data_IF_324641847452
#
_entry.id   IF_324641847452
#
_cell.length_a   1.000
_cell.length_b   1.000
_cell.length_c   1.000
_cell.angle_alpha   90.00
_cell.angle_beta   90.00
_cell.angle_gamma   90.00
#
_symmetry.space_group_name_H-M   'P 1'
#
loop_
_entity.id
_entity.type
_entity.pdbx_description
1 polymer ?
#
# COMPACT_ATOMS: atom_id res chain seq x y z
N UNK A 1 -26.56 -9.83 0.69
CA UNK A 1 -25.13 -9.21 1.22
C UNK A 1 -24.87 -10.04 2.06
N UNK A 2 -23.68 -11.23 2.35
CA UNK A 2 -23.86 -11.45 3.49
C UNK A 2 -23.15 -10.92 5.10
N UNK A 3 -23.92 -10.64 6.07
CA UNK A 3 -23.43 -9.62 7.05
C UNK A 3 -23.22 -10.79 7.97
N UNK A 4 -21.72 -10.07 8.70
CA UNK A 4 -21.11 -10.45 10.14
C UNK A 4 -21.76 -11.28 11.31
N UNK A 5 -21.37 -12.36 11.73
CA UNK A 5 -22.08 -13.03 12.65
C UNK A 5 -21.54 -12.01 13.40
N UNK A 6 -22.73 -11.85 14.75
CA UNK A 6 -22.88 -10.62 15.22
C UNK A 6 -23.01 -11.64 17.13
N UNK A 7 -22.27 -11.03 18.04
CA UNK A 7 -22.06 -11.62 19.78
C UNK A 7 -23.50 -11.25 20.19
N UNK A 8 -24.37 -11.98 21.60
CA UNK A 8 -25.21 -11.43 22.04
C UNK A 8 -25.34 -9.91 22.03
N UNK A 9 -24.12 -9.63 22.51
CA UNK A 9 -24.42 -8.19 23.07
C UNK A 9 -24.37 -7.11 21.90
N UNK A 10 -23.54 -7.36 20.32
CA UNK A 10 -23.37 -6.73 19.81
C UNK A 10 -25.17 -6.64 18.85
N UNK A 11 -25.41 -7.88 18.74
CA UNK A 11 -26.82 -7.81 18.23
C UNK A 11 -27.84 -6.99 19.20
N UNK A 12 -27.80 -7.14 20.62
CA UNK A 12 -28.23 -6.28 21.48
C UNK A 12 -27.94 -4.63 20.95
N UNK A 13 -26.85 -4.03 20.69
CA UNK A 13 -26.76 -3.00 20.62
C UNK A 13 -27.33 -2.86 19.43
N UNK A 14 -27.09 -3.51 18.32
CA UNK A 14 -26.96 -3.26 16.47
C UNK A 14 -28.34 -3.54 16.43
N UNK A 15 -29.13 -4.46 16.61
CA UNK A 15 -30.27 -4.56 16.58
C UNK A 15 -31.41 -4.32 16.96
N UNK A 16 -31.59 -4.59 18.12
CA UNK A 16 -32.53 -4.31 19.10
C UNK A 16 -32.48 -2.76 20.07
N UNK A 17 -31.59 -1.74 19.20
CA UNK A 17 -31.19 -0.44 19.55
C UNK A 17 -30.54 -0.10 21.05
N UNK A 18 -29.89 -1.20 21.63
CA UNK A 18 -29.39 -0.80 23.02
C UNK A 18 -28.18 0.17 22.99
N UNK A 19 -27.94 0.14 24.08
CA UNK A 19 -26.90 1.26 24.26
C UNK A 19 -26.24 0.66 25.40
N UNK A 20 -24.76 0.42 25.20
CA UNK A 20 -23.67 0.30 25.88
C UNK A 20 -23.41 1.14 26.83
N UNK A 21 -22.54 0.15 28.20
CA UNK A 21 -22.53 0.97 29.37
C UNK A 21 -21.84 2.34 29.01
N UNK A 22 -21.63 3.64 29.47
CA UNK A 22 -20.41 4.37 29.53
C UNK A 22 -19.21 3.87 29.93
N UNK A 23 -17.93 4.42 29.18
CA UNK A 23 -16.80 4.27 29.56
C UNK A 23 -16.09 2.46 29.59
N UNK A 24 -17.19 1.49 28.84
CA UNK A 24 -17.03 0.58 28.68
C UNK A 24 -16.41 -0.15 27.17
N UNK A 25 -16.92 1.05 26.18
CA UNK A 25 -16.41 0.88 24.84
C UNK A 25 -14.92 0.58 24.15
N UNK A 26 -14.49 -0.29 23.80
CA UNK A 26 -13.56 -0.58 23.46
C UNK A 26 -12.85 1.08 22.71
N UNK A 27 -13.85 1.78 21.94
CA UNK A 27 -13.13 2.68 21.20
C UNK A 27 -13.36 4.02 21.67
N UNK A 28 -13.58 4.27 23.22
CA UNK A 28 -14.15 5.33 23.98
C UNK A 28 -12.69 6.17 23.47
N UNK A 29 -11.63 5.44 24.60
CA UNK A 29 -10.40 6.47 24.49
C UNK A 29 -9.56 5.82 23.38
N UNK A 30 -10.16 5.31 21.87
CA UNK A 30 -8.91 5.24 21.53
C UNK A 30 -8.90 6.00 20.38
N UNK A 31 -7.72 6.06 19.69
CA UNK A 31 -7.34 7.60 18.63
C UNK A 31 -6.15 6.80 18.11
N UNK A 32 -6.20 5.18 17.60
CA UNK A 32 -5.37 5.19 16.14
C UNK A 32 -5.89 5.77 14.86
N UNK A 33 -4.72 5.80 14.00
CA UNK A 33 -4.90 6.10 13.18
C UNK A 33 -5.66 5.12 12.05
N UNK A 34 -6.70 5.45 11.70
CA UNK A 34 -7.64 4.17 10.80
C UNK A 34 -8.49 5.27 10.54
N UNK A 35 -9.98 3.57 9.79
CA UNK A 35 -11.08 3.68 9.58
C UNK A 35 -12.14 2.91 10.79
N UNK A 36 -12.97 3.24 10.75
CA UNK A 36 -14.39 2.83 11.51
C UNK A 36 -15.36 2.18 11.31
N UNK A 37 -15.50 1.35 10.61
CA UNK A 37 -16.72 0.54 9.60
C UNK A 37 -17.68 0.16 10.99
N UNK A 38 -19.01 -0.17 9.89
CA UNK A 38 -19.92 -0.92 10.72
C UNK A 38 -19.32 -2.53 10.89
N UNK A 39 -20.21 -2.97 12.14
CA UNK A 39 -19.27 -4.38 12.57
C UNK A 39 -20.38 -5.21 11.59
N UNK A 40 -21.89 -5.13 11.65
CA UNK A 40 -22.37 -5.70 10.86
C UNK A 40 -22.62 -5.96 9.46
N UNK A 41 -21.79 -4.77 8.68
CA UNK A 41 -21.53 -4.76 6.95
C UNK A 41 -20.18 -4.29 6.03
N UNK A 42 -19.52 -4.02 7.19
CA UNK A 42 -18.16 -3.42 6.79
C UNK A 42 -18.23 -2.17 6.05
N UNK A 43 -19.31 -1.49 6.39
CA UNK A 43 -19.78 -0.32 5.32
C UNK A 43 -18.39 0.94 6.18
N UNK A 44 -17.60 1.63 5.61
CA UNK A 44 -16.73 2.64 6.18
C UNK A 44 -18.07 3.46 6.74
N UNK A 45 -17.45 4.27 7.99
CA UNK A 45 -18.63 4.97 8.60
C UNK A 45 -17.98 6.18 8.94
N UNK A 46 -16.86 5.98 9.45
CA UNK A 46 -16.14 7.47 10.32
C UNK A 46 -14.42 7.50 10.17
N UNK A 47 -13.48 8.35 9.91
CA UNK A 47 -12.27 8.34 10.08
C UNK A 47 -11.95 8.50 11.39
N UNK A 48 -10.38 8.11 11.15
CA UNK A 48 -9.97 8.73 12.66
C UNK A 48 -9.31 10.12 12.97
N UNK A 49 -9.39 10.96 11.83
CA UNK A 49 -9.51 12.11 12.23
C UNK A 49 -10.75 13.40 12.61
N UNK A 50 -12.08 12.25 12.52
CA UNK A 50 -13.26 13.14 12.71
C UNK A 50 -13.58 12.78 14.24
N UNK A 51 -12.48 12.14 14.82
CA UNK A 51 -12.94 11.55 16.20
C UNK A 51 -12.10 12.62 17.41
N UNK A 52 -13.09 12.78 17.99
CA UNK A 52 -12.65 14.14 19.07
C UNK A 52 -13.31 13.00 20.77
N UNK A 53 -12.71 13.69 21.90
CA UNK A 53 -13.11 13.50 22.93
C UNK A 53 -14.38 14.94 23.68
N UNK A 54 -15.39 13.84 24.27
CA UNK A 54 -16.79 14.77 24.15
C UNK A 54 -16.97 14.48 25.81
N UNK A 55 -15.88 13.63 26.42
CA UNK A 55 -16.27 12.86 27.46
C UNK A 55 -17.34 12.06 28.07
N UNK A 56 -18.43 12.02 27.32
CA UNK A 56 -19.01 11.77 27.13
C UNK A 56 -19.32 10.29 27.99
N UNK A 57 -18.05 9.52 27.85
CA UNK A 57 -18.21 7.87 27.91
C UNK A 57 -17.92 7.14 26.61
N UNK A 58 -18.18 7.47 25.16
CA UNK A 58 -18.64 6.62 24.17
C UNK A 58 -17.77 7.21 23.15
N UNK A 59 -17.56 6.92 21.79
CA UNK A 59 -16.40 7.19 20.96
C UNK A 59 -17.77 8.43 20.39
N UNK A 60 -16.93 9.55 19.96
CA UNK A 60 -17.05 11.00 19.66
C UNK A 60 -16.74 11.12 18.28
N UNK A 61 -17.51 11.36 16.61
CA UNK A 61 -17.31 11.59 16.14
C UNK A 61 -18.07 13.27 15.76
N UNK A 62 -17.35 13.80 15.01
CA UNK A 62 -17.79 15.02 14.49
C UNK A 62 -18.62 15.56 13.12
N UNK A 63 -18.02 14.29 11.94
CA UNK A 63 -18.54 14.30 10.73
C UNK A 63 -18.65 12.64 10.66
N UNK A 64 -19.10 12.32 9.25
CA UNK A 64 -19.42 11.13 9.03
C UNK A 64 -18.57 10.67 7.53
N UNK A 65 -18.69 9.82 7.08
CA UNK A 65 -18.65 9.42 5.40
C UNK A 65 -18.97 9.77 4.46
N UNK A 66 -19.53 11.09 3.84
CA UNK A 66 -20.48 11.38 3.18
C UNK A 66 -21.78 9.91 2.51
N UNK A 67 -22.92 10.12 2.73
CA UNK A 67 -23.95 8.84 2.69
C UNK A 67 -23.64 7.61 3.54
N UNK A 68 -22.47 7.45 4.79
CA UNK A 68 -22.55 6.30 4.99
C UNK A 68 -23.58 6.36 6.35
N UNK A 69 -23.83 6.97 7.00
CA UNK A 69 -24.72 7.44 8.31
C UNK A 69 -25.81 8.30 7.69
N UNK A 70 -27.29 7.23 8.55
CA UNK A 70 -28.44 8.09 7.92
C UNK A 70 -29.20 8.13 9.55
N UNK A 71 -29.51 9.99 9.42
CA UNK A 71 -30.41 10.42 10.58
C UNK A 71 -31.87 9.99 10.91
N UNK A 72 -32.29 9.39 11.53
CA UNK A 72 -33.70 9.25 11.59
C UNK A 72 -34.53 9.60 13.03
N UNK A 73 -35.41 10.20 13.19
CA UNK A 73 -35.56 10.60 14.79
C UNK A 73 -36.20 9.65 15.51
N UNK A 74 -35.82 9.68 16.58
CA UNK A 74 -36.83 8.61 17.40
C UNK A 74 -38.22 9.38 17.52
N UNK A 75 -38.70 8.34 18.19
CA UNK A 75 -40.39 7.96 18.54
C UNK A 75 -40.91 9.27 19.42
N UNK A 76 -39.63 9.17 20.26
CA UNK A 76 -39.91 10.91 21.24
C UNK A 76 -39.90 11.92 20.80
N UNK A 77 -39.37 12.12 19.57
CA UNK A 77 -39.01 13.44 18.60
C UNK A 77 -38.17 14.33 18.98
N UNK A 78 -37.39 13.88 20.31
CA UNK A 78 -36.30 15.09 20.96
C UNK A 78 -34.97 14.14 20.70
N UNK A 79 -34.44 13.13 20.24
CA UNK A 79 -33.24 12.73 20.25
C UNK A 79 -33.15 11.83 18.48
N UNK A 80 -31.96 11.80 17.60
CA UNK A 80 -31.77 12.00 16.27
C UNK A 80 -31.01 10.41 16.45
N UNK A 81 -31.55 9.55 16.03
CA UNK A 81 -31.09 8.37 15.75
C UNK A 81 -30.00 8.62 14.70
N UNK A 82 -28.48 7.87 14.62
CA UNK A 82 -27.73 7.53 13.46
C UNK A 82 -27.83 6.11 13.21
N UNK A 83 -27.73 5.58 12.18
CA UNK A 83 -27.88 4.11 11.44
C UNK A 83 -26.86 4.34 10.28
N UNK A 84 -26.91 3.20 10.42
CA UNK A 84 -25.46 2.84 9.14
C UNK A 84 -26.93 2.54 7.39
N UNK A 85 -26.32 3.32 6.72
CA UNK A 85 -27.48 3.99 5.58
C UNK A 85 -27.21 2.11 4.69
N UNK A 86 -26.70 1.69 4.88
CA UNK A 86 -26.32 0.40 4.29
C UNK A 86 -27.62 -0.95 4.57
N UNK A 87 -26.88 -1.23 5.84
CA UNK A 87 -27.58 -2.41 6.41
C UNK A 87 -28.42 -1.91 7.31
N UNK A 88 -28.98 -0.70 7.98
CA UNK A 88 -29.58 -0.11 8.97
C UNK A 88 -29.36 -0.59 10.40
N UNK A 89 -27.86 -0.94 10.79
CA UNK A 89 -27.36 -0.99 11.60
C UNK A 89 -28.02 0.03 12.89
N UNK A 90 -28.50 0.37 14.16
CA UNK A 90 -27.95 1.03 15.18
C UNK A 90 -26.51 1.21 15.26
N UNK A 91 -26.26 2.86 15.58
CA UNK A 91 -24.86 2.89 15.86
C UNK A 91 -24.74 4.10 17.02
N UNK A 92 -25.91 4.75 17.63
CA UNK A 92 -26.48 5.67 18.11
C UNK A 92 -26.87 7.00 18.26
N UNK A 93 -26.80 7.97 18.53
CA UNK A 93 -27.50 9.18 18.33
C UNK A 93 -26.55 10.50 17.80
N UNK A 94 -26.86 11.37 17.12
CA UNK A 94 -26.28 12.79 16.53
C UNK A 94 -26.86 13.67 17.64
N UNK A 95 -26.19 14.67 18.11
CA UNK A 95 -26.42 16.21 19.19
C UNK A 95 -25.69 17.13 18.49
N UNK A 96 -26.42 18.54 18.50
CA UNK A 96 -26.07 19.44 16.98
C UNK A 96 -25.98 20.88 18.50
N UNK A 97 -25.39 21.70 17.89
CA UNK A 97 -25.00 22.94 19.49
C UNK A 97 -24.90 22.75 20.59
N UNK A 98 -23.87 21.91 20.33
CA UNK A 98 -23.43 21.96 21.86
C UNK A 98 -21.56 22.75 22.17
N UNK A 99 -20.94 23.03 21.07
CA UNK A 99 -19.81 23.70 21.13
C UNK A 99 -18.26 22.95 20.83
N UNK A 100 -18.83 22.30 20.85
CA UNK A 100 -17.57 20.55 20.80
C UNK A 100 -16.40 21.27 19.60
N UNK A 101 -16.89 21.49 18.63
CA UNK A 101 -16.49 21.46 17.45
C UNK A 101 -16.57 22.29 16.38
N UNK A 102 -15.84 23.29 15.57
CA UNK A 102 -16.22 24.03 14.61
C UNK A 102 -17.54 23.47 13.81
N UNK A 103 -17.43 22.04 13.03
CA UNK A 103 -18.69 21.79 12.85
C UNK A 103 -19.99 21.54 13.76
N UNK A 104 -19.46 21.42 14.94
CA UNK A 104 -20.82 22.23 16.13
C UNK A 104 -21.75 20.74 16.19
N UNK A 105 -21.49 19.46 15.62
CA UNK A 105 -22.02 18.12 15.50
C UNK A 105 -21.47 17.02 16.69
N UNK A 106 -22.14 16.52 17.03
CA UNK A 106 -21.48 15.26 17.93
C UNK A 106 -22.58 13.75 17.79
N UNK A 107 -21.65 12.95 16.61
CA UNK A 107 -22.17 11.46 16.68
C UNK A 107 -21.53 10.43 18.12
N UNK A 108 -22.34 10.43 18.97
CA UNK A 108 -22.09 9.48 20.17
C UNK A 108 -22.50 8.21 19.63
N UNK A 109 -21.56 7.12 18.97
CA UNK A 109 -21.43 5.84 18.59
C UNK A 109 -21.00 5.19 20.02
N UNK A 110 -22.04 3.65 19.66
CA UNK A 110 -21.65 2.23 20.55
C UNK A 110 -20.63 1.60 19.73
N UNK A 111 -19.23 1.23 20.71
CA UNK A 111 -18.11 0.61 20.49
C UNK A 111 -18.52 -0.78 19.57
N UNK A 112 -19.66 -1.36 19.71
CA UNK A 112 -19.81 -2.82 19.29
C UNK A 112 -20.19 -2.46 18.56
N UNK A 113 -20.88 -1.56 18.19
CA UNK A 113 -21.23 -1.26 16.69
C UNK A 113 -20.41 -0.66 15.39
N UNK A 114 -19.11 -0.44 15.80
CA UNK A 114 -18.12 -0.36 14.76
C UNK A 114 -16.64 -1.38 15.17
N UNK A 115 -16.34 -1.56 13.77
CA UNK A 115 -15.21 -2.03 13.55
C UNK A 115 -14.01 -1.30 13.28
N UNK A 116 -12.65 -1.48 13.69
CA UNK A 116 -11.69 -0.53 13.53
C UNK A 116 -10.90 -1.50 12.29
N UNK A 117 -10.50 -0.36 11.18
CA UNK A 117 -9.05 -1.06 10.25
C UNK A 117 -8.33 0.28 10.79
N UNK A 118 -7.24 -0.32 11.27
CA UNK A 118 -5.61 0.11 11.06
C UNK A 118 -4.94 0.81 10.43
N UNK A 119 -4.70 2.44 9.84
CA UNK A 119 -3.68 2.42 8.70
C UNK A 119 -2.55 1.56 8.54
N UNK A 120 -1.95 1.38 10.13
CA UNK A 120 -0.40 0.20 10.54
C UNK A 120 -0.76 -1.10 9.95
N UNK A 121 -2.17 -1.18 9.53
CA UNK A 121 -1.98 -2.72 8.65
C UNK A 121 -2.15 -2.67 7.13
N UNK A 122 -2.09 -1.47 6.65
CA UNK A 122 -2.02 -2.00 5.68
C UNK A 122 -0.75 -2.07 4.82
N UNK A 123 0.20 -1.86 4.83
CA UNK A 123 1.35 -2.78 4.64
C UNK A 123 1.64 -3.89 5.17
N UNK A 124 2.09 -4.61 4.22
CA UNK A 124 3.33 -5.98 4.70
C UNK A 124 4.00 -4.95 5.26
N UNK A 125 4.84 -5.67 6.63
CA UNK A 125 6.23 -4.53 7.00
C UNK A 125 6.86 -5.06 6.52
N UNK A 126 7.48 -5.93 5.34
CA UNK A 126 8.45 -6.42 4.31
C UNK A 126 7.35 -6.91 2.73
N UNK A 127 7.51 -5.98 2.17
CA UNK A 127 6.73 -6.18 0.33
C UNK A 127 8.21 -6.35 -0.19
N UNK A 128 8.23 -7.24 -1.47
CA UNK A 128 9.02 -7.28 -2.23
C UNK A 128 8.63 -6.35 -3.73
N UNK A 129 9.69 -6.44 -4.57
CA UNK A 129 9.52 -5.78 -6.19
C UNK A 129 11.06 -6.01 -6.51
N UNK A 130 10.57 -6.22 -8.03
CA UNK A 130 11.92 -6.84 -8.42
C UNK A 130 12.02 -5.99 -10.15
N UNK A 131 13.33 -5.78 -10.26
CA UNK A 131 13.49 -4.76 -11.32
C UNK A 131 14.60 -5.55 -11.91
N UNK A 132 14.79 -5.04 -13.12
CA UNK A 132 15.41 -5.42 -14.01
C UNK A 132 16.27 -4.06 -15.04
N UNK A 133 17.29 -3.57 -14.99
CA UNK A 133 18.17 -2.62 -15.72
C UNK A 133 19.54 -2.29 -16.29
N UNK A 134 19.78 -3.45 -16.39
CA UNK A 134 20.80 -3.52 -16.95
C UNK A 134 22.14 -4.03 -16.05
N UNK A 135 23.24 -3.68 -15.93
CA UNK A 135 24.04 -4.09 -14.83
C UNK A 135 23.73 -4.35 -13.24
N UNK A 136 22.69 -5.12 -12.77
CA UNK A 136 22.60 -5.33 -11.55
C UNK A 136 23.13 -4.50 -10.68
N UNK A 137 24.66 -4.53 -10.34
CA UNK A 137 25.37 -3.39 -9.30
C UNK A 137 25.13 -2.06 -8.92
N UNK A 138 24.62 -1.19 -10.35
CA UNK A 138 24.08 -0.22 -10.92
C UNK A 138 22.67 0.06 -9.99
N UNK A 139 21.61 -0.87 -10.35
CA UNK A 139 20.45 -0.72 -9.72
C UNK A 139 20.80 -0.53 -8.21
N UNK A 140 21.34 -2.19 -7.90
CA UNK A 140 21.37 -2.33 -6.71
C UNK A 140 21.81 -1.22 -5.65
N UNK A 141 23.15 -0.47 -6.12
CA UNK A 141 23.45 0.82 -5.35
C UNK A 141 22.84 1.94 -5.41
N UNK A 142 21.31 2.19 -6.43
CA UNK A 142 21.03 3.22 -6.32
C UNK A 142 19.15 3.35 -5.40
N UNK A 143 19.28 1.19 -5.73
CA UNK A 143 17.95 1.11 -4.61
C UNK A 143 18.48 0.56 -2.67
N UNK A 144 19.76 0.73 -2.57
CA UNK A 144 19.86 0.72 -1.71
C UNK A 144 20.22 1.81 -0.32
N UNK A 145 20.54 3.00 -1.30
CA UNK A 145 20.04 4.07 -0.77
C UNK A 145 18.52 4.67 -0.57
N UNK A 146 17.73 4.43 -1.22
CA UNK A 146 16.49 4.82 -1.78
C UNK A 146 15.75 4.47 0.11
N UNK A 147 15.54 5.38 0.39
CA UNK A 147 14.06 5.78 1.96
C UNK A 147 13.02 5.01 1.79
N UNK A 148 13.16 4.08 2.10
CA UNK A 148 12.00 2.92 2.72
C UNK A 148 12.21 1.45 2.12
N UNK A 149 13.52 1.72 1.81
CA UNK A 149 14.05 -0.02 1.43
C UNK A 149 14.99 -0.79 2.59
N UNK A 150 15.15 -1.93 2.68
CA UNK A 150 14.95 -2.25 3.76
C UNK A 150 16.87 -3.01 3.54
N UNK A 151 16.31 -4.18 2.11
CA UNK A 151 17.30 -4.87 1.81
C UNK A 151 16.96 -4.91 0.30
N UNK A 152 18.27 -5.43 -0.54
CA UNK A 152 18.26 -5.18 -2.12
C UNK A 152 19.19 -6.30 -2.42
N UNK A 153 19.03 -7.58 -2.86
CA UNK A 153 19.70 -8.35 -3.62
C UNK A 153 19.94 -8.57 -4.88
N UNK A 154 20.71 -9.06 -5.72
CA UNK A 154 21.27 -9.22 -6.92
C UNK A 154 21.10 -10.73 -7.33
N UNK A 155 20.14 -10.81 -8.54
CA UNK A 155 20.03 -11.88 -8.97
C UNK A 155 19.05 -12.58 -10.17
N UNK A 156 19.10 -13.44 -10.72
CA UNK A 156 18.35 -13.53 -12.16
C UNK A 156 16.97 -14.38 -11.99
N UNK A 157 16.42 -13.72 -13.33
CA UNK A 157 14.97 -14.28 -13.41
C UNK A 157 14.17 -13.98 -14.64
N UNK A 158 13.78 -14.96 -15.47
CA UNK A 158 12.53 -14.63 -16.33
C UNK A 158 13.17 -15.78 -17.48
N UNK A 159 14.08 -16.69 -17.26
CA UNK A 159 14.87 -17.44 -17.95
C UNK A 159 14.45 -18.87 -17.69
N UNK A 160 14.84 -19.73 -18.19
CA UNK A 160 14.34 -21.10 -18.54
C UNK A 160 14.71 -22.04 -17.86
N UNK A 161 16.56 -21.48 -17.78
CA UNK A 161 17.48 -22.82 -16.67
C UNK A 161 17.11 -22.26 -15.49
N UNK A 162 17.03 -24.00 -14.97
CA UNK A 162 17.23 -23.67 -13.19
C UNK A 162 18.29 -23.71 -12.66
N UNK A 163 18.51 -22.88 -11.53
CA UNK A 163 20.06 -22.71 -11.04
C UNK A 163 20.83 -21.80 -11.85
N UNK A 164 20.59 -20.60 -12.73
CA UNK A 164 21.92 -20.53 -13.17
C UNK A 164 23.15 -19.94 -13.00
N UNK A 165 24.16 -19.84 -13.26
CA UNK A 165 25.56 -18.96 -12.39
C UNK A 165 25.81 -17.71 -13.33
N UNK A 166 26.81 -17.14 -12.95
CA UNK A 166 27.14 -15.86 -13.77
C UNK A 166 27.33 -16.32 -15.15
N UNK A 167 28.19 -17.47 -15.30
CA UNK A 167 29.13 -17.70 -16.16
C UNK A 167 28.20 -18.34 -17.36
N UNK A 168 26.81 -18.80 -16.97
CA UNK A 168 25.90 -19.65 -17.46
C UNK A 168 24.93 -18.22 -18.17
N UNK A 169 24.97 -17.11 -17.22
CA UNK A 169 23.76 -16.14 -17.56
C UNK A 169 24.68 -15.13 -18.52
N UNK A 170 25.59 -15.01 -18.17
CA UNK A 170 26.62 -14.24 -19.78
C UNK A 170 26.55 -14.84 -20.63
N UNK A 171 26.78 -16.10 -20.93
CA UNK A 171 26.06 -16.83 -22.47
C UNK A 171 25.14 -16.36 -23.25
N UNK A 172 24.28 -15.60 -22.46
CA UNK A 172 22.51 -15.19 -22.95
C UNK A 172 21.67 -16.45 -23.78
N UNK A 173 21.67 -17.57 -23.20
CA UNK A 173 21.38 -18.44 -23.31
C UNK A 173 20.35 -19.19 -22.70
N UNK A 174 20.79 -18.95 -21.33
CA UNK A 174 19.59 -19.03 -19.94
C UNK A 174 18.50 -18.47 -20.82
N UNK A 175 18.21 -17.36 -21.17
CA UNK A 175 17.01 -16.19 -21.12
C UNK A 175 16.50 -15.88 -19.90
N UNK A 176 17.71 -15.79 -18.65
CA UNK A 176 17.33 -15.33 -17.64
C UNK A 176 17.73 -13.41 -17.67
N UNK A 177 17.22 -12.61 -17.37
CA UNK A 177 18.02 -11.12 -16.68
C UNK A 177 18.24 -10.91 -15.63
N UNK A 178 19.49 -9.83 -15.44
CA UNK A 178 20.05 -9.60 -14.10
C UNK A 178 18.91 -8.74 -13.55
N UNK A 179 18.04 -9.28 -12.21
CA UNK A 179 17.63 -8.74 -11.98
C UNK A 179 17.57 -8.30 -9.95
N UNK A 180 17.10 -7.37 -9.58
CA UNK A 180 17.13 -6.93 -8.09
C UNK A 180 15.96 -7.10 -7.23
N UNK A 181 15.91 -7.83 -6.31
CA UNK A 181 14.96 -7.83 -5.33
C UNK A 181 15.17 -7.12 -4.44
N UNK A 182 14.58 -6.25 -4.20
CA UNK A 182 14.15 -4.93 -3.44
C UNK A 182 13.17 -5.18 -2.56
N UNK A 183 13.53 -5.54 -1.19
CA UNK A 183 12.64 -5.58 0.18
C UNK A 183 12.25 -4.20 1.13
N UNK A 184 10.78 -3.71 0.47
CA UNK A 184 10.86 -2.34 1.18
C UNK A 184 9.48 -2.20 2.14
N UNK A 185 9.60 -1.41 2.94
CA UNK A 185 8.36 -1.07 3.64
C UNK A 185 7.36 -0.56 2.99
N UNK A 186 6.37 -1.05 2.86
CA UNK A 186 4.81 -0.53 2.01
C UNK A 186 3.88 0.89 2.97
N UNK A 187 4.54 1.13 4.06
CA UNK A 187 4.31 1.90 5.26
C UNK A 187 5.29 3.72 4.94
N UNK A 188 6.35 3.34 4.54
CA UNK A 188 7.21 4.01 3.96
C UNK A 188 7.29 4.57 2.73
N UNK A 189 6.82 3.66 1.75
CA UNK A 189 7.50 3.56 0.40
C UNK A 189 6.31 3.29 -0.88
N UNK A 190 6.14 3.86 -1.08
CA UNK A 190 4.89 2.94 -2.39
C UNK A 190 5.72 1.95 -3.73
N UNK A 191 4.90 1.08 -4.20
CA UNK A 191 5.37 0.56 -5.49
C UNK A 191 5.48 1.54 -6.32
N UNK A 192 4.80 2.15 -6.53
CA UNK A 192 5.18 3.22 -7.68
C UNK A 192 6.02 4.50 -7.51
N UNK A 193 6.47 4.77 -6.55
CA UNK A 193 7.74 5.21 -6.00
C UNK A 193 9.22 4.44 -6.47
N UNK A 194 9.21 3.49 -5.70
CA UNK A 194 10.26 2.42 -6.21
C UNK A 194 10.21 2.17 -8.06
N UNK A 195 8.88 2.47 -8.44
CA UNK A 195 8.90 2.04 -10.01
C UNK A 195 9.26 3.46 -10.78
N UNK A 196 9.18 4.61 -10.42
CA UNK A 196 9.34 5.71 -10.40
C UNK A 196 11.01 5.76 -10.44
N UNK A 197 11.17 5.55 -9.10
CA UNK A 197 13.03 5.89 -9.07
C UNK A 197 14.07 4.50 -10.30
N UNK A 198 13.06 3.37 -10.12
CA UNK A 198 13.89 2.36 -11.15
C UNK A 198 13.89 3.00 -13.09
N UNK A 199 12.84 3.63 -13.26
CA UNK A 199 12.65 4.91 -14.25
C UNK A 199 13.63 5.87 -14.30
N UNK A 200 14.40 5.98 -13.54
CA UNK A 200 15.30 7.43 -13.05
C UNK A 200 16.61 7.07 -13.05
N UNK A 201 16.63 6.17 -12.98
CA UNK A 201 18.55 5.62 -12.67
C UNK A 201 18.62 4.76 -14.16
N UNK A 202 18.06 4.35 -15.17
CA UNK A 202 18.85 3.50 -16.14
C UNK A 202 18.28 4.12 -17.51
N UNK A 203 18.36 3.66 -18.72
CA UNK A 203 18.24 4.02 -19.99
C UNK A 203 17.10 3.13 -20.43
N UNK A 204 16.05 3.35 -19.74
CA UNK A 204 14.85 2.31 -20.28
C UNK A 204 14.11 2.38 -21.90
N UNK A 205 15.30 3.61 -22.27
CA UNK A 205 14.50 3.46 -23.90
C UNK A 205 15.64 2.70 -24.80
N UNK A 206 16.44 2.08 -24.24
CA UNK A 206 17.51 0.90 -24.59
C UNK A 206 16.73 -0.14 -24.92
N UNK A 207 17.27 -0.65 -26.17
CA UNK A 207 16.32 -1.94 -26.69
C UNK A 207 17.26 -3.32 -26.47
N UNK A 208 18.72 -3.11 -26.32
CA UNK A 208 19.92 -4.04 -26.59
C UNK A 208 20.70 -4.14 -25.36
N UNK A 209 20.08 -3.59 -24.15
CA UNK A 209 21.16 -3.59 -22.72
C UNK A 209 20.85 -2.19 -22.28
N UNK A 210 22.21 -2.10 -21.58
CA UNK A 210 22.47 -0.86 -20.94
C UNK A 210 23.45 -0.44 -20.83
N UNK A 211 23.69 0.86 -21.54
CA UNK A 211 24.98 1.92 -21.61
C UNK A 211 26.39 0.88 -22.52
N UNK A 212 27.06 0.75 -21.86
CA UNK A 212 28.08 -0.06 -22.71
C UNK A 212 27.59 -1.58 -22.76
N UNK A 213 26.87 -2.44 -21.52
CA UNK A 213 26.81 -3.67 -21.54
C UNK A 213 25.36 -4.00 -22.04
N UNK A 214 25.86 -4.29 -23.43
CA UNK A 214 24.60 -5.32 -24.28
C UNK A 214 24.63 -6.67 -24.25
N UNK A 215 23.70 -7.33 -24.51
CA UNK A 215 22.96 -8.60 -24.12
C UNK A 215 21.95 -8.63 -23.56
N UNK A 216 21.05 -9.91 -23.97
CA UNK A 216 19.81 -9.85 -23.05
C UNK A 216 19.46 -10.12 -21.89
N UNK A 217 20.64 -9.90 -21.15
CA UNK A 217 20.91 -10.35 -20.05
C UNK A 217 20.28 -8.77 -19.35
N UNK A 218 20.95 -7.77 -20.10
CA UNK A 218 20.81 -6.42 -19.43
C UNK A 218 19.77 -5.35 -19.71
N UNK A 219 18.52 -6.23 -20.50
CA UNK A 219 17.04 -5.62 -20.70
C UNK A 219 16.64 -4.98 -19.42
N UNK A 220 15.59 -3.90 -19.77
CA UNK A 220 14.77 -3.51 -19.00
C UNK A 220 13.72 -4.22 -18.62
N UNK A 221 13.32 -4.70 -17.54
CA UNK A 221 11.97 -5.38 -17.03
C UNK A 221 11.65 -4.94 -15.59
N UNK A 222 10.40 -4.86 -15.50
CA UNK A 222 9.96 -5.12 -14.14
C UNK A 222 8.84 -6.60 -14.34
N UNK A 223 9.05 -7.26 -13.01
CA UNK A 223 8.73 -8.70 -12.63
C UNK A 223 7.70 -8.18 -11.87
N UNK A 224 6.45 -8.36 -12.41
CA UNK A 224 5.28 -8.07 -10.95
C UNK A 224 4.91 -9.18 -10.24
N UNK A 225 4.39 -9.45 -8.82
CA UNK A 225 3.66 -10.26 -8.06
C UNK A 225 2.49 -10.24 -8.46
N UNK A 226 1.81 -8.82 -8.35
CA UNK A 226 0.23 -8.74 -8.72
C UNK A 226 -0.13 -7.44 -9.33
N UNK A 227 -1.44 -7.80 -9.74
CA UNK A 227 -2.42 -6.70 -10.80
C UNK A 227 -2.14 -5.76 -10.21
N UNK A 228 -1.98 -5.16 -8.96
CA UNK A 228 -1.96 -3.82 -8.64
C UNK A 228 -0.12 -3.09 -9.08
N UNK A 229 0.79 -3.92 -8.63
CA UNK A 229 1.94 -4.00 -9.52
C UNK A 229 2.26 -3.38 -10.95
N UNK A 230 1.27 -4.81 -11.57
CA UNK A 230 1.11 -4.17 -12.76
C UNK A 230 0.88 -3.00 -13.82
N UNK A 231 -0.55 -3.02 -13.11
CA UNK A 231 -1.22 -1.69 -13.32
C UNK A 231 -0.51 -0.54 -12.93
N UNK A 232 0.31 -0.61 -11.93
CA UNK A 232 0.89 0.81 -11.72
C UNK A 232 2.22 0.92 -12.63
N UNK A 233 3.00 -0.28 -12.97
CA UNK A 233 4.09 -0.05 -14.21
C UNK A 233 3.12 0.49 -15.29
N UNK A 234 1.75 -0.44 -15.71
CA UNK A 234 1.18 0.65 -16.91
C UNK A 234 1.14 1.85 -17.03
N UNK A 235 0.61 2.26 -15.76
CA UNK A 235 0.40 3.85 -15.69
C UNK A 235 1.52 4.42 -15.86
N UNK A 236 2.66 3.96 -15.64
CA UNK A 236 4.38 4.64 -15.20
C UNK A 236 4.93 4.61 -16.94
N UNK A 237 4.37 3.56 -17.52
CA UNK A 237 4.76 3.34 -18.99
C UNK A 237 4.21 4.74 -19.95
N UNK A 238 2.67 4.33 -19.56
CA UNK A 238 2.07 5.27 -20.49
C UNK A 238 1.79 6.72 -19.97
N UNK A 239 2.41 6.98 -18.66
CA UNK A 239 2.86 8.69 -18.38
C UNK A 239 4.16 8.81 -18.67
N UNK A 240 5.16 8.01 -19.27
CA UNK A 240 6.38 7.89 -20.08
C UNK A 240 6.30 8.42 -21.30
N UNK A 241 5.42 7.23 -22.11
CA UNK A 241 4.89 7.74 -23.17
C UNK A 241 4.14 8.86 -23.91
N UNK A 242 2.95 9.44 -22.91
CA UNK A 242 2.87 11.09 -22.82
C UNK A 242 3.98 12.09 -22.79
N UNK A 243 5.18 11.80 -22.32
CA UNK A 243 6.20 12.74 -22.38
C UNK A 243 7.39 12.34 -23.62
N UNK A 244 6.94 11.53 -24.78
CA UNK A 244 7.47 11.42 -25.71
C UNK A 244 8.76 10.29 -25.80
N UNK A 245 8.86 9.48 -24.60
CA UNK A 245 9.48 8.79 -24.33
C UNK A 245 9.17 7.58 -25.28
N UNK A 246 10.40 6.61 -25.42
CA UNK A 246 10.19 4.83 -26.29
C UNK A 246 10.48 4.66 -25.37
N UNK A 247 9.43 3.60 -24.33
CA UNK A 247 10.05 2.68 -23.29
C UNK A 247 10.22 1.34 -24.41
N UNK A 248 10.86 0.79 -23.53
CA UNK A 248 11.81 -0.63 -24.28
C UNK A 248 11.76 -0.98 -22.84
N UNK A 249 10.70 -1.02 -21.75
CA UNK A 249 10.71 -1.93 -20.31
C UNK A 249 9.53 -2.74 -20.91
N UNK A 250 10.40 -3.85 -20.61
CA UNK A 250 9.22 -5.37 -20.76
C UNK A 250 8.42 -5.50 -19.34
N UNK A 251 7.00 -6.03 -19.56
CA UNK A 251 6.50 -6.22 -18.26
C UNK A 251 6.32 -7.74 -17.87
N UNK A 252 6.75 -8.82 -17.21
CA UNK A 252 6.66 -9.93 -16.81
C UNK A 252 6.28 -10.08 -15.53
N UNK A 253 5.07 -11.39 -15.64
CA UNK A 253 5.04 -11.92 -14.12
C UNK A 253 6.36 -12.15 -13.52
N UNK A 254 6.55 -12.08 -12.19
CA UNK A 254 7.30 -12.59 -11.27
C UNK A 254 7.03 -14.57 -11.19
N UNK A 255 8.60 -14.97 -12.07
CA UNK A 255 9.04 -16.12 -11.84
C UNK A 255 9.74 -16.49 -10.29
N UNK A 256 10.30 -17.50 -10.61
CA UNK A 256 11.62 -18.37 -9.54
C UNK A 256 12.94 -17.02 -9.44
N UNK A 257 13.12 -16.39 -8.88
CA UNK A 257 14.26 -15.26 -8.23
C UNK A 257 15.42 -16.47 -7.46
N UNK A 258 16.30 -16.67 -8.65
CA UNK A 258 17.65 -17.48 -8.16
C UNK A 258 18.63 -16.54 -7.54
N UNK A 259 19.40 -16.33 -6.51
CA UNK A 259 20.37 -15.27 -5.97
C UNK A 259 21.53 -15.53 -6.55
N UNK A 260 22.17 -14.39 -7.15
CA UNK A 260 23.15 -14.31 -7.46
C UNK A 260 24.65 -14.28 -6.29
N UNK A 261 25.29 -15.04 -6.72
CA UNK A 261 26.42 -15.23 -5.96
C UNK A 261 27.09 -14.08 -5.22
N UNK A 262 27.80 -14.44 -3.80
CA UNK A 262 27.82 -13.59 -2.70
C UNK A 262 28.78 -12.55 -3.04
N UNK A 263 29.84 -13.00 -4.39
CA UNK A 263 31.12 -11.57 -4.90
C UNK A 263 30.24 -10.33 -5.57
N UNK A 264 29.09 -10.65 -5.95
CA UNK A 264 27.87 -9.83 -6.83
C UNK A 264 27.03 -9.06 -5.71
N UNK A 265 26.90 -9.42 -4.53
CA UNK A 265 25.89 -8.73 -3.70
C UNK A 265 27.29 -7.49 -3.21
N UNK A 266 26.05 -6.10 -2.95
CA UNK A 266 26.94 -5.10 -2.81
C UNK A 266 28.38 -4.51 -3.25
N UNK A 267 28.27 -4.94 -4.72
CA UNK A 267 29.72 -4.58 -5.16
C UNK A 267 30.03 -3.48 -5.29
N UNK A 268 29.18 -2.44 -5.03
CA UNK A 268 29.87 -0.95 -5.43
C UNK A 268 30.27 -0.67 -3.79
N UNK A 269 29.28 -0.95 -2.71
CA UNK A 269 29.92 -0.74 -1.02
C UNK A 269 31.26 -1.39 -0.69
N UNK A 270 31.30 -2.75 -1.42
CA UNK A 270 32.44 -3.46 -1.06
C UNK A 270 33.75 -2.88 -2.15
N UNK A 271 33.58 -2.27 -3.23
CA UNK A 271 35.16 -2.14 -3.85
C UNK A 271 34.74 -1.05 -3.65
N UNK A 272 34.24 0.15 -3.25
CA UNK A 272 33.90 1.77 -3.54
C UNK A 272 34.48 2.31 -4.70
N UNK A 273 34.06 1.40 -5.52
CA UNK A 273 33.86 1.90 -7.11
C UNK A 273 32.56 2.82 -7.21
N UNK A 274 32.43 3.17 -8.14
CA UNK A 274 31.01 4.09 -8.55
C UNK A 274 30.43 3.32 -9.95
N UNK A 275 29.12 3.72 -10.20
CA UNK A 275 28.60 2.85 -11.27
C UNK A 275 28.57 3.32 -12.88
N UNK A 276 29.47 2.86 -13.59
CA UNK A 276 29.54 3.55 -14.77
C UNK A 276 28.49 3.23 -15.92
N UNK A 277 27.46 2.10 -15.62
CA UNK A 277 26.38 2.20 -16.81
C UNK A 277 24.99 3.08 -16.38
N UNK A 278 24.86 3.37 -15.15
CA UNK A 278 23.94 3.92 -14.02
C UNK A 278 24.11 5.48 -13.57
N UNK A 279 23.05 6.26 -13.93
CA UNK A 279 22.52 7.21 -13.10
C UNK A 279 22.07 8.04 -13.11
N UNK A 280 21.58 8.42 -12.02
CA UNK A 280 20.13 9.32 -11.35
C UNK A 280 19.94 10.36 -12.69
N UNK A 281 18.35 10.28 -12.90
CA UNK A 281 18.12 11.76 -13.45
C UNK A 281 16.79 12.00 -13.00
N UNK A 282 16.01 12.79 -12.62
CA UNK A 282 14.42 13.08 -12.65
C UNK A 282 13.69 12.99 -13.74
N UNK A 283 12.89 12.28 -13.90
CA UNK A 283 11.88 12.14 -14.85
C UNK A 283 10.26 12.87 -14.40
N UNK A 284 10.10 12.07 -13.54
CA UNK A 284 8.75 12.11 -12.50
C UNK A 284 8.77 13.93 -12.09
N UNK A 285 7.16 14.47 -12.02
CA UNK A 285 7.54 15.56 -11.18
C UNK A 285 6.37 15.48 -10.20
#
# INVERSE_FOLDING_TARGET
MSYNKLTPEEEYVIENKGTERPFSGKYNDFYEAGVYKCRKCDTALYRSEDKFSSGCGWPSFDDDIVGAVKRVPDADGRRVEIICANCGAHLGHVFEGEGFTSKNTRHCVNSLSLSFKSIENCCEQHAFAYFAGGCFWGVEHFFEKFKGVHSVVSGYMGGHMENPDYEAVCTGRTGHLEVVRVEYDECEVSFRELAKHFFEIHDFTQIDGQGPDIGSQYLSAIFYQNEGQKRTALELVDELEDMDYKVATSLYESSVFYEAEDYHQNYYERTGKVPYCHSYKKIFK
#
